data_IF_388705752127
#
_entry.id   IF_388705752127
#
_cell.length_a   1.000
_cell.length_b   1.000
_cell.length_c   1.000
_cell.angle_alpha   90.00
_cell.angle_beta   90.00
_cell.angle_gamma   90.00
#
_symmetry.space_group_name_H-M   'P 1'
#
loop_
_entity.id
_entity.type
_entity.pdbx_description
1 polymer ?
#
# COMPACT_ATOMS: atom_id res chain seq x y z
N UNK A 1 8.90 -9.59 -1.66
CA UNK A 1 7.55 -9.73 -0.47
C UNK A 1 8.80 -10.24 0.34
N UNK A 2 8.47 -10.12 1.43
CA UNK A 2 9.28 -10.63 2.61
C UNK A 2 8.14 -11.16 3.31
N UNK A 3 8.04 -12.23 3.17
CA UNK A 3 7.03 -13.64 4.16
C UNK A 3 7.44 -12.96 5.52
N UNK A 4 6.62 -11.89 5.96
CA UNK A 4 7.09 -12.01 7.34
C UNK A 4 7.05 -13.49 8.06
N UNK A 5 7.87 -14.24 8.60
CA UNK A 5 8.19 -15.37 9.41
C UNK A 5 6.96 -15.63 9.98
N UNK A 6 6.34 -16.72 9.74
CA UNK A 6 5.25 -17.60 10.63
C UNK A 6 5.98 -18.04 11.86
N UNK A 7 5.66 -17.68 13.23
CA UNK A 7 6.47 -17.98 13.95
C UNK A 7 6.44 -19.53 13.50
N UNK A 8 7.41 -20.15 13.21
CA UNK A 8 7.26 -21.64 12.80
C UNK A 8 6.87 -21.99 13.92
N UNK A 9 5.68 -23.06 13.66
CA UNK A 9 4.76 -24.03 14.38
C UNK A 9 6.06 -24.99 14.86
N UNK A 10 6.61 -24.44 16.21
CA UNK A 10 7.70 -24.95 16.40
C UNK A 10 7.58 -26.96 17.28
N UNK A 11 6.57 -27.00 17.38
CA UNK A 11 5.81 -27.74 17.90
C UNK A 11 4.89 -28.51 17.39
N UNK A 12 4.82 -30.06 17.68
CA UNK A 12 3.70 -30.61 17.04
C UNK A 12 2.58 -30.57 17.78
N UNK A 13 2.87 -29.88 19.02
CA UNK A 13 1.53 -29.70 19.91
C UNK A 13 0.79 -28.50 19.56
N UNK A 14 1.57 -27.37 18.85
CA UNK A 14 0.92 -26.20 18.44
C UNK A 14 0.23 -26.74 17.13
N UNK A 15 0.51 -27.16 16.34
CA UNK A 15 -0.34 -27.77 15.72
C UNK A 15 -1.61 -28.56 15.96
N UNK A 16 -1.72 -29.54 17.02
CA UNK A 16 -2.52 -30.52 17.71
C UNK A 16 -3.26 -29.42 18.01
N UNK A 17 -3.16 -28.23 19.21
CA UNK A 17 -3.83 -27.11 19.67
C UNK A 17 -4.70 -26.36 18.75
N UNK A 18 -4.01 -25.85 17.42
CA UNK A 18 -4.80 -25.07 16.50
C UNK A 18 -5.97 -26.08 15.60
N UNK A 19 -5.78 -27.50 15.29
CA UNK A 19 -6.42 -28.23 14.96
C UNK A 19 -7.88 -28.02 15.94
N UNK A 20 -7.16 -28.85 17.17
CA UNK A 20 -8.71 -28.56 18.32
C UNK A 20 -9.30 -27.77 17.94
N UNK A 21 -8.65 -26.15 17.90
CA UNK A 21 -9.50 -25.09 17.83
C UNK A 21 -10.28 -24.93 17.21
N UNK A 22 -10.03 -25.00 15.83
CA UNK A 22 -10.43 -25.28 14.18
C UNK A 22 -11.92 -26.29 14.39
N UNK A 23 -11.75 -27.40 15.22
CA UNK A 23 -13.12 -28.28 15.14
C UNK A 23 -13.81 -28.27 15.81
N UNK A 24 -13.17 -27.34 17.15
CA UNK A 24 -14.31 -26.68 18.43
C UNK A 24 -14.79 -26.01 17.65
N UNK A 25 -14.48 -24.95 16.78
CA UNK A 25 -15.19 -23.71 15.98
C UNK A 25 -16.17 -24.16 15.05
N UNK A 26 -15.79 -25.12 14.23
CA UNK A 26 -16.34 -25.81 12.88
C UNK A 26 -17.34 -26.73 13.58
N UNK A 27 -17.57 -27.53 14.71
CA UNK A 27 -18.70 -28.32 15.44
C UNK A 27 -19.28 -27.51 16.31
N UNK A 28 -18.88 -26.31 16.79
CA UNK A 28 -20.33 -25.47 17.07
C UNK A 28 -20.66 -24.28 16.22
N UNK A 29 -21.63 -23.95 15.80
CA UNK A 29 -21.95 -22.24 14.72
C UNK A 29 -22.07 -21.51 16.31
N UNK A 30 -22.36 -21.55 17.22
CA UNK A 30 -22.39 -20.33 18.28
C UNK A 30 -20.77 -19.42 19.00
N UNK A 31 -19.91 -20.62 18.41
CA UNK A 31 -18.78 -19.72 18.24
C UNK A 31 -17.29 -19.40 17.65
N UNK A 32 -17.76 -17.83 17.92
CA UNK A 32 -17.15 -16.62 16.57
C UNK A 32 -15.56 -16.91 17.39
N UNK A 33 -14.78 -17.10 16.51
CA UNK A 33 -13.36 -16.64 16.21
C UNK A 33 -13.61 -15.07 16.91
N UNK A 34 -12.26 -14.49 17.51
CA UNK A 34 -12.11 -13.24 17.98
C UNK A 34 -11.56 -12.26 16.30
N UNK A 35 -12.41 -11.48 16.48
CA UNK A 35 -12.30 -10.91 15.06
C UNK A 35 -10.55 -10.01 15.34
N UNK A 36 -9.93 -10.57 14.16
CA UNK A 36 -8.36 -9.84 14.27
C UNK A 36 -8.29 -9.47 13.00
N UNK A 37 -7.79 -8.16 12.25
CA UNK A 37 -7.39 -7.53 11.41
C UNK A 37 -6.08 -7.64 11.42
N UNK A 38 -4.91 -8.02 10.14
CA UNK A 38 -4.14 -8.36 10.14
C UNK A 38 -3.24 -8.59 8.85
N UNK A 39 -1.70 -8.87 8.59
CA UNK A 39 -1.38 -8.46 7.27
C UNK A 39 -1.64 -9.76 6.39
N UNK A 40 -2.20 -10.82 6.85
CA UNK A 40 -2.95 -11.90 5.69
C UNK A 40 -3.91 -11.11 5.43
N UNK A 41 -5.21 -10.53 5.68
CA UNK A 41 -6.07 -9.95 5.78
C UNK A 41 -5.76 -9.20 4.08
N UNK A 42 -4.84 -8.82 3.11
CA UNK A 42 -5.36 -8.63 1.99
C UNK A 42 -5.10 -9.55 0.91
N UNK A 43 -4.99 -10.64 1.19
CA UNK A 43 -5.43 -12.08 0.56
C UNK A 43 -6.63 -12.48 1.18
N UNK A 44 -7.26 -12.43 2.30
CA UNK A 44 -8.33 -13.53 2.32
C UNK A 44 -9.51 -12.38 1.82
N UNK A 45 -10.97 -13.99 1.74
CA UNK A 45 -12.26 -13.15 1.17
C UNK A 45 -12.79 -12.56 1.75
N UNK A 46 -12.84 -12.85 3.00
CA UNK A 46 -13.21 -12.50 4.33
C UNK A 46 -12.82 -11.27 4.81
N UNK A 47 -11.75 -10.33 3.97
CA UNK A 47 -11.74 -9.01 4.13
C UNK A 47 -12.84 -8.07 4.60
N UNK A 48 -13.49 -8.05 3.85
CA UNK A 48 -14.33 -6.64 3.64
C UNK A 48 -15.28 -6.56 5.17
N UNK A 49 -16.20 -7.69 5.01
CA UNK A 49 -16.68 -8.58 6.33
C UNK A 49 -15.91 -8.17 7.74
N UNK A 50 -14.88 -8.78 7.52
CA UNK A 50 -14.06 -8.85 8.70
C UNK A 50 -13.82 -6.95 9.39
N UNK A 51 -13.44 -6.67 8.31
CA UNK A 51 -12.81 -4.57 8.41
C UNK A 51 -14.13 -4.26 8.54
N UNK A 52 -15.82 -4.34 7.98
CA UNK A 52 -17.37 -4.34 8.64
C UNK A 52 -16.89 -4.24 9.90
N UNK A 53 -17.18 -5.90 10.32
CA UNK A 53 -17.13 -5.80 11.88
C UNK A 53 -16.50 -5.17 12.70
N UNK A 54 -15.02 -4.88 12.18
CA UNK A 54 -14.35 -4.45 13.23
C UNK A 54 -14.59 -3.08 13.57
N UNK A 55 -15.00 -1.82 12.21
CA UNK A 55 -15.14 -0.89 12.46
C UNK A 55 -16.32 -0.94 13.43
N UNK A 56 -18.10 -1.86 13.34
CA UNK A 56 -18.76 -1.33 13.87
C UNK A 56 -18.08 -1.95 15.86
N UNK A 57 -17.46 -2.96 15.97
CA UNK A 57 -17.00 -2.92 17.45
C UNK A 57 -16.35 -2.33 17.78
N UNK A 58 -15.57 -0.85 16.95
CA UNK A 58 -14.84 -0.32 17.46
C UNK A 58 -13.59 -0.96 17.69
N UNK A 59 -12.90 -1.84 17.20
CA UNK A 59 -12.01 -2.90 16.98
C UNK A 59 -10.73 -2.09 17.30
N UNK A 60 -9.64 -2.22 17.94
CA UNK A 60 -8.58 -1.84 17.85
C UNK A 60 -7.36 -1.71 16.65
N UNK A 61 -7.58 -3.39 16.48
CA UNK A 61 -6.93 -4.18 15.44
C UNK A 61 -6.91 -4.02 13.78
N UNK A 62 -8.42 -2.81 13.92
CA UNK A 62 -7.95 -2.16 12.45
C UNK A 62 -6.97 -0.57 12.52
N UNK A 63 -6.61 -0.46 13.45
CA UNK A 63 -5.68 0.56 13.34
C UNK A 63 -4.63 0.19 12.68
N UNK A 64 -3.67 0.82 11.39
CA UNK A 64 -2.57 0.54 11.05
C UNK A 64 -1.24 0.19 11.77
N UNK A 65 -0.25 -0.50 11.65
CA UNK A 65 0.89 -0.88 12.62
C UNK A 65 0.57 -1.17 13.99
N UNK A 66 -0.45 -1.50 14.39
CA UNK A 66 -1.16 -2.13 15.60
C UNK A 66 -0.51 -3.67 15.70
N UNK A 67 -0.10 -4.55 16.77
CA UNK A 67 0.19 -5.42 16.80
C UNK A 67 -0.45 -6.46 18.12
N UNK A 68 -0.77 -7.48 18.21
CA UNK A 68 -0.72 -7.82 19.64
C UNK A 68 -0.20 -7.65 20.59
N UNK A 69 1.20 -7.05 20.74
CA UNK A 69 2.11 -6.70 22.22
C UNK A 69 1.18 -5.11 22.06
N UNK A 70 0.83 -4.28 20.94
CA UNK A 70 0.54 -3.03 21.90
C UNK A 70 -1.29 -3.17 21.92
N UNK A 71 -1.60 -3.73 21.59
CA UNK A 71 -3.45 -4.52 22.19
C UNK A 71 -3.23 -4.81 23.54
N UNK A 72 -2.56 -5.54 23.93
CA UNK A 72 -2.60 -6.50 25.30
C UNK A 72 -2.03 -5.37 25.98
N UNK A 73 -1.07 -4.55 25.33
CA UNK A 73 -0.56 -3.57 26.47
C UNK A 73 -1.78 -2.20 26.57
N UNK A 74 -2.24 -2.26 25.62
CA UNK A 74 -3.79 -1.03 25.92
C UNK A 74 -4.66 -1.58 26.68
N UNK A 75 -4.74 -2.91 26.05
CA UNK A 75 -6.23 -3.97 27.14
C UNK A 75 -5.74 -3.96 28.87
N UNK A 76 -4.00 -4.25 29.08
CA UNK A 76 -4.18 -4.35 30.40
C UNK A 76 -4.04 -2.76 31.56
N UNK A 77 -4.51 -1.65 30.47
CA UNK A 77 -4.76 -0.39 30.84
C UNK A 77 -6.23 0.25 30.70
N UNK A 78 -6.96 -1.10 30.72
CA UNK A 78 -8.36 -0.49 30.70
C UNK A 78 -8.76 0.05 28.69
N UNK A 79 -8.04 0.07 27.81
CA UNK A 79 -8.47 0.69 26.88
C UNK A 79 -8.12 -0.66 25.59
N UNK A 80 -9.81 -0.32 24.84
CA UNK A 80 -10.06 -1.72 24.70
C UNK A 80 -10.75 -1.33 23.12
N UNK A 81 -10.82 -0.33 22.64
CA UNK A 81 -11.44 0.27 21.53
C UNK A 81 -10.52 1.53 21.29
N UNK A 82 -10.82 1.62 19.75
CA UNK A 82 -10.74 2.73 18.91
C UNK A 82 -11.04 4.10 19.66
N UNK A 83 -12.27 4.60 19.74
CA UNK A 83 -12.98 5.64 20.42
C UNK A 83 -11.93 5.59 22.11
N UNK A 84 -11.91 4.65 22.92
CA UNK A 84 -11.16 4.66 23.92
C UNK A 84 -9.80 5.17 23.60
N UNK A 85 -8.98 4.97 23.20
CA UNK A 85 -7.67 5.16 22.73
C UNK A 85 -7.44 6.30 22.23
N UNK A 86 -8.29 7.00 21.51
CA UNK A 86 -8.73 8.68 21.06
C UNK A 86 -8.25 9.31 22.30
N UNK A 87 -8.91 9.36 23.26
CA UNK A 87 -8.93 10.20 24.74
C UNK A 87 -7.46 9.82 24.97
N UNK A 88 -6.60 8.95 24.99
CA UNK A 88 -5.35 9.28 25.14
C UNK A 88 -4.65 9.64 24.08
N UNK A 89 -5.01 10.92 23.65
CA UNK A 89 -3.95 11.72 22.99
C UNK A 89 -4.07 12.91 23.16
N UNK A 90 -2.90 13.57 23.57
CA UNK A 90 -2.21 14.62 23.61
C UNK A 90 -1.20 15.43 23.14
N UNK A 91 -1.98 16.56 22.55
CA UNK A 91 -1.44 17.38 21.82
C UNK A 91 -0.25 18.06 22.42
N UNK A 92 0.71 17.98 22.34
CA UNK A 92 2.03 18.89 23.36
C UNK A 92 2.68 18.16 23.91
N UNK A 93 3.96 17.57 24.28
CA UNK A 93 5.01 17.48 25.26
C UNK A 93 6.17 17.50 24.53
N UNK A 94 7.12 18.91 24.88
CA UNK A 94 8.47 19.25 24.35
C UNK A 94 9.43 17.78 24.10
N UNK A 95 9.18 16.87 25.07
CA UNK A 95 10.15 15.41 24.71
C UNK A 95 9.61 14.23 24.40
N UNK A 96 8.72 14.17 23.58
CA UNK A 96 7.65 13.15 22.80
C UNK A 96 8.04 13.28 21.61
N UNK A 97 8.72 11.73 21.34
CA UNK A 97 8.52 11.25 20.09
C UNK A 97 7.90 11.53 19.13
N UNK A 98 8.11 12.36 18.39
CA UNK A 98 6.64 12.52 17.40
C UNK A 98 6.47 11.55 16.20
N UNK A 99 7.36 10.69 16.00
CA UNK A 99 7.08 9.34 15.21
C UNK A 99 6.94 8.07 16.15
N UNK A 100 6.65 8.29 17.38
CA UNK A 100 7.05 6.97 18.11
C UNK A 100 5.28 6.55 18.44
N UNK A 101 5.14 5.21 17.73
CA UNK A 101 3.96 4.32 17.74
C UNK A 101 3.09 4.35 18.71
N UNK A 102 3.44 4.90 20.29
CA UNK A 102 2.89 4.92 21.28
C UNK A 102 1.80 6.45 21.11
N UNK A 103 2.49 7.67 20.60
CA UNK A 103 2.11 9.12 20.10
C UNK A 103 0.86 8.69 19.10
N UNK A 104 1.49 8.28 17.57
CA UNK A 104 1.12 7.58 16.53
C UNK A 104 -0.97 7.50 16.47
N UNK A 105 -0.52 6.10 17.25
CA UNK A 105 -2.05 5.60 17.37
C UNK A 105 -3.15 6.06 17.99
N UNK A 106 -2.78 6.84 19.44
CA UNK A 106 -3.51 7.85 19.90
C UNK A 106 -4.45 8.74 19.24
N UNK A 107 -3.08 9.48 18.50
CA UNK A 107 -3.56 10.45 17.60
C UNK A 107 -4.24 9.79 16.35
N UNK A 108 -3.98 9.03 15.59
CA UNK A 108 -4.85 8.16 14.60
C UNK A 108 -6.26 7.91 15.11
N UNK A 109 -6.45 7.18 16.81
CA UNK A 109 -7.80 7.46 16.62
C UNK A 109 -8.21 8.58 17.18
N UNK A 110 -7.64 9.57 17.79
CA UNK A 110 -8.35 11.08 17.75
C UNK A 110 -8.88 11.40 16.13
N UNK A 111 -8.30 11.30 15.01
CA UNK A 111 -8.26 11.90 13.77
C UNK A 111 -9.71 10.78 13.23
N UNK A 112 -9.50 9.79 13.44
CA UNK A 112 -10.75 9.15 13.12
C UNK A 112 -12.08 9.59 14.00
N UNK A 113 -11.91 9.43 15.15
CA UNK A 113 -13.16 10.31 15.94
C UNK A 113 -13.51 11.75 15.53
N UNK A 114 -12.81 11.79 14.95
CA UNK A 114 -13.18 13.51 14.84
C UNK A 114 -13.28 14.16 13.89
N UNK A 115 -12.92 13.22 12.39
CA UNK A 115 -13.05 13.00 11.10
C UNK A 115 -12.18 14.16 10.56
N UNK A 116 -11.18 14.27 11.15
CA UNK A 116 -10.51 15.33 10.52
C UNK A 116 -8.84 14.95 10.45
N UNK A 117 -8.48 15.10 9.12
CA UNK A 117 -6.86 15.45 9.26
C UNK A 117 -5.86 15.90 10.08
N UNK A 118 -5.13 15.35 10.73
CA UNK A 118 -4.35 16.21 11.67
C UNK A 118 -2.53 15.82 11.24
N UNK A 119 -2.06 17.33 11.00
CA UNK A 119 -0.59 17.59 10.50
C UNK A 119 0.04 17.70 11.63
N UNK A 120 0.78 16.54 12.07
CA UNK A 120 2.00 16.24 13.42
C UNK A 120 3.43 16.71 12.90
N UNK A 121 3.29 16.78 11.70
CA UNK A 121 4.84 17.43 11.03
C UNK A 121 4.55 18.15 9.77
N UNK A 122 5.32 19.31 9.14
CA UNK A 122 5.35 19.81 8.11
C UNK A 122 6.46 19.00 7.38
N UNK A 123 6.17 18.54 6.34
CA UNK A 123 7.07 18.06 5.21
C UNK A 123 7.40 18.36 4.12
N UNK A 124 8.87 19.06 3.60
CA UNK A 124 8.88 19.48 2.25
C UNK A 124 8.96 17.96 1.29
N UNK A 125 7.89 18.30 0.70
CA UNK A 125 8.28 17.56 -0.77
C UNK A 125 9.29 17.81 -1.33
N UNK A 126 10.04 16.83 -2.41
CA UNK A 126 11.03 17.46 -3.30
C UNK A 126 10.47 18.18 -4.63
N UNK A 127 11.24 19.15 -4.85
CA UNK A 127 10.98 20.50 -5.76
C UNK A 127 11.39 20.43 -6.69
N UNK A 128 11.45 19.13 -7.53
CA UNK A 128 11.96 18.96 -8.94
C UNK A 128 11.27 19.32 -10.43
N UNK A 129 11.83 20.17 -11.35
CA UNK A 129 11.02 20.67 -12.33
C UNK A 129 9.88 19.62 -13.11
N UNK A 130 10.33 18.20 -12.81
CA UNK A 130 9.25 17.18 -13.37
C UNK A 130 9.19 16.13 -12.19
N UNK A 131 7.99 16.02 -12.02
CA UNK A 131 6.96 15.50 -10.86
C UNK A 131 6.69 14.05 -11.67
N UNK A 132 6.84 12.62 -11.36
CA UNK A 132 6.67 11.64 -12.38
C UNK A 132 6.03 10.95 -11.33
N UNK A 133 4.83 10.10 -11.34
CA UNK A 133 4.08 9.36 -10.48
C UNK A 133 3.46 8.31 -10.75
N UNK A 134 4.04 6.92 -10.61
CA UNK A 134 4.29 5.52 -11.06
C UNK A 134 3.65 4.35 -10.06
N UNK A 135 3.46 3.39 -11.11
CA UNK A 135 2.76 2.17 -10.34
C UNK A 135 2.67 1.15 -11.35
N UNK A 136 3.02 -0.18 -11.13
CA UNK A 136 3.58 -1.46 -11.50
C UNK A 136 2.66 -2.29 -11.02
N UNK A 137 2.08 -2.85 -12.32
CA UNK A 137 1.13 -4.25 -12.42
C UNK A 137 2.11 -5.38 -12.74
N UNK A 138 1.68 -6.57 -11.79
CA UNK A 138 2.84 -7.49 -12.08
C UNK A 138 1.83 -8.69 -11.42
N UNK A 139 1.82 -9.80 -11.85
CA UNK A 139 1.68 -11.62 -11.52
C UNK A 139 2.56 -11.94 -10.61
N UNK A 140 2.55 -11.78 -8.95
CA UNK A 140 3.34 -12.19 -8.05
C UNK A 140 3.47 -14.15 -8.23
N UNK A 141 2.88 -14.58 -8.57
CA UNK A 141 3.14 -15.93 -8.62
C UNK A 141 4.12 -16.39 -9.84
N UNK A 142 3.82 -15.54 -10.95
CA UNK A 142 5.07 -15.77 -12.23
C UNK A 142 6.21 -14.75 -12.25
N UNK A 143 6.50 -13.81 -10.65
CA UNK A 143 7.32 -13.21 -10.57
C UNK A 143 7.87 -12.45 -11.70
N UNK A 144 6.29 -11.61 -12.54
CA UNK A 144 6.62 -10.92 -13.48
C UNK A 144 5.91 -10.00 -13.42
N UNK A 145 6.08 -8.73 -13.97
CA UNK A 145 6.04 -7.49 -13.97
C UNK A 145 5.34 -7.25 -15.40
N UNK A 146 3.92 -6.57 -15.62
CA UNK A 146 3.90 -6.49 -17.18
C UNK A 146 3.55 -5.32 -17.79
N UNK A 147 2.94 -4.22 -16.67
CA UNK A 147 2.88 -2.90 -16.90
C UNK A 147 3.63 -2.10 -15.91
N UNK A 148 4.12 -1.05 -16.38
CA UNK A 148 4.86 0.19 -15.49
C UNK A 148 3.63 1.68 -15.56
N UNK A 149 3.09 2.42 -15.24
CA UNK A 149 2.39 3.36 -15.54
C UNK A 149 3.02 4.52 -15.07
N UNK A 150 2.93 6.11 -15.55
CA UNK A 150 3.24 6.72 -15.32
C UNK A 150 2.61 8.21 -15.73
N UNK A 151 2.42 9.17 -14.66
CA UNK A 151 1.51 10.14 -14.79
C UNK A 151 3.41 11.32 -14.97
N UNK A 152 3.33 12.57 -15.45
CA UNK A 152 4.51 13.40 -15.60
C UNK A 152 3.57 14.47 -15.41
N UNK A 153 3.84 15.32 -14.36
CA UNK A 153 3.63 16.72 -14.02
C UNK A 153 4.86 17.14 -14.63
N UNK A 154 4.63 18.34 -15.37
CA UNK A 154 5.34 19.65 -15.98
C UNK A 154 4.83 20.77 -16.45
N UNK A 155 5.40 21.73 -15.75
CA UNK A 155 5.48 23.30 -16.56
C UNK A 155 3.48 23.07 -16.54
N UNK A 156 2.59 22.81 -15.30
CA UNK A 156 1.25 22.25 -15.26
C UNK A 156 0.39 21.76 -16.20
N UNK A 157 1.62 20.62 -16.88
CA UNK A 157 0.75 19.57 -18.14
C UNK A 157 0.87 18.43 -17.04
N UNK A 158 -0.32 17.26 -17.68
CA UNK A 158 0.14 16.19 -16.50
C UNK A 158 0.14 15.40 -18.20
N UNK A 159 1.12 14.26 -18.41
CA UNK A 159 0.69 13.72 -19.69
C UNK A 159 1.35 12.13 -18.53
N UNK A 160 0.28 11.11 -19.27
CA UNK A 160 0.29 10.27 -19.15
C UNK A 160 0.72 9.21 -20.37
N UNK A 161 1.82 8.02 -19.58
CA UNK A 161 2.77 7.51 -20.75
C UNK A 161 2.38 6.22 -19.52
N UNK A 162 2.46 4.31 -20.16
CA UNK A 162 2.38 3.23 -19.85
C UNK A 162 3.58 2.69 -21.46
N UNK A 163 4.29 1.34 -20.55
CA UNK A 163 5.11 0.65 -20.58
C UNK A 163 4.65 -0.81 -20.66
N UNK A 164 4.39 -1.90 -21.33
CA UNK A 164 3.63 -3.04 -21.32
C UNK A 164 4.53 -4.31 -21.98
N UNK A 165 4.67 -5.28 -21.21
CA UNK A 165 5.35 -6.60 -21.51
C UNK A 165 4.26 -7.56 -22.12
N UNK A 166 4.12 -7.88 -23.01
CA UNK A 166 3.43 -9.37 -23.42
C UNK A 166 3.90 -10.94 -22.41
N UNK A 167 4.96 -11.23 -22.55
CA UNK A 167 5.71 -11.89 -21.96
C UNK A 167 7.00 -11.47 -20.50
N UNK A 168 6.88 -12.62 -20.04
CA UNK A 168 8.15 -12.13 -19.17
C UNK A 168 9.58 -12.03 -19.93
N UNK A 169 9.82 -12.38 -20.90
CA UNK A 169 11.01 -12.39 -22.09
C UNK A 169 11.01 -10.66 -22.33
N UNK A 170 9.65 -9.91 -22.38
CA UNK A 170 9.56 -8.66 -22.75
C UNK A 170 9.74 -7.59 -21.71
N UNK A 171 9.88 -8.67 -20.24
CA UNK A 171 10.04 -7.18 -18.94
C UNK A 171 10.92 -6.46 -18.69
N UNK A 172 12.16 -7.23 -19.42
CA UNK A 172 13.56 -6.32 -19.47
C UNK A 172 13.06 -5.17 -20.46
N UNK A 173 12.68 -5.32 -21.48
CA UNK A 173 12.49 -4.46 -22.55
C UNK A 173 11.64 -3.74 -22.19
N UNK A 174 10.60 -3.48 -21.88
CA UNK A 174 9.53 -2.91 -20.90
C UNK A 174 10.28 -1.66 -19.77
N UNK A 175 11.44 -2.12 -19.16
CA UNK A 175 11.51 -1.33 -18.00
C UNK A 175 12.83 -0.42 -18.97
N UNK A 176 13.47 -1.00 -19.91
CA UNK A 176 14.56 0.00 -20.37
C UNK A 176 13.83 0.67 -21.42
N UNK A 177 12.78 0.59 -22.07
CA UNK A 177 11.83 1.65 -22.63
C UNK A 177 11.24 3.45 -22.15
N UNK A 178 10.67 2.25 -20.33
CA UNK A 178 10.87 3.11 -19.50
C UNK A 178 11.82 3.90 -18.87
N UNK A 179 12.78 3.26 -18.44
CA UNK A 179 14.53 4.41 -17.88
C UNK A 179 14.56 5.19 -19.19
N UNK A 180 14.82 4.76 -20.43
CA UNK A 180 15.37 5.37 -21.53
C UNK A 180 14.12 6.84 -21.61
N UNK A 181 12.79 6.27 -21.60
CA UNK A 181 12.36 7.81 -20.84
C UNK A 181 12.33 8.81 -20.57
N UNK A 182 12.21 7.95 -19.41
CA UNK A 182 12.52 9.11 -17.82
C UNK A 182 13.58 9.65 -17.92
N UNK A 183 15.20 8.74 -18.37
CA UNK A 183 15.91 9.85 -18.30
C UNK A 183 16.42 11.08 -18.80
N UNK A 184 15.33 10.98 -20.50
CA UNK A 184 15.38 12.33 -21.07
C UNK A 184 15.49 13.43 -19.94
N UNK A 185 14.15 13.72 -18.96
CA UNK A 185 14.28 14.69 -17.96
C UNK A 185 15.71 14.57 -17.33
N UNK A 186 16.46 16.09 -17.06
CA UNK A 186 17.25 16.40 -16.34
C UNK A 186 17.11 16.60 -15.02
N UNK A 187 16.29 17.19 -14.68
CA UNK A 187 15.76 16.96 -13.36
C UNK A 187 14.74 16.78 -13.15
N UNK A 188 14.06 15.66 -12.19
CA UNK A 188 12.90 14.83 -11.64
C UNK A 188 13.18 13.91 -10.73
N UNK A 189 11.83 13.77 -9.92
CA UNK A 189 11.32 12.88 -8.55
C UNK A 189 10.56 12.04 -9.15
N UNK A 190 11.03 10.67 -8.79
CA UNK A 190 9.93 9.87 -9.01
C UNK A 190 9.26 9.60 -7.55
N UNK A 191 8.12 9.25 -7.53
CA UNK A 191 6.57 9.31 -6.57
C UNK A 191 6.04 8.12 -6.39
N UNK A 192 6.31 7.12 -5.71
CA UNK A 192 5.75 5.79 -5.58
C UNK A 192 5.01 5.41 -3.94
N UNK A 193 4.35 4.11 -3.99
CA UNK A 193 3.59 4.50 -2.75
C UNK A 193 3.51 3.33 -2.14
N UNK A 194 4.95 3.37 -1.19
CA UNK A 194 5.31 1.93 -0.24
C UNK A 194 6.50 1.47 -1.09
N UNK A 195 6.86 -0.07 -1.07
CA UNK A 195 8.34 -0.29 -1.64
C UNK A 195 8.17 -1.09 -2.76
N UNK A 196 6.94 -1.86 -3.23
CA UNK A 196 7.11 -2.85 -4.23
C UNK A 196 7.58 -2.04 -5.73
N UNK A 197 7.47 -0.65 -6.01
CA UNK A 197 8.28 -0.49 -7.52
C UNK A 197 9.71 -0.28 -7.23
N UNK A 198 9.79 -0.01 -5.90
CA UNK A 198 11.99 0.13 -5.45
C UNK A 198 12.40 -1.09 -5.51
N UNK A 199 11.81 -2.02 -4.65
CA UNK A 199 12.21 -3.66 -4.51
C UNK A 199 12.35 -3.99 -6.46
N UNK A 200 11.46 -3.69 -7.27
CA UNK A 200 11.12 -4.47 -8.70
C UNK A 200 12.62 -3.68 -9.37
N UNK A 201 12.82 -2.06 -9.19
CA UNK A 201 14.14 -1.40 -9.51
C UNK A 201 15.48 -2.04 -9.07
N UNK A 202 15.10 -2.04 -7.60
CA UNK A 202 16.73 -2.90 -7.37
C UNK A 202 17.07 -4.58 -7.59
N UNK A 203 15.62 -4.93 -7.63
CA UNK A 203 16.12 -6.35 -8.37
C UNK A 203 16.45 -6.60 -9.72
N UNK A 204 16.11 -5.77 -10.83
CA UNK A 204 16.21 -5.56 -12.00
C UNK A 204 17.42 -4.96 -12.19
N UNK A 205 18.02 -4.20 -11.71
CA UNK A 205 19.26 -3.14 -12.18
C UNK A 205 20.31 -4.37 -12.19
N UNK A 206 20.48 -5.71 -11.20
CA UNK A 206 21.38 -6.78 -11.80
C UNK A 206 21.51 -7.38 -12.53
N UNK A 207 20.41 -7.40 -13.85
CA UNK A 207 20.08 -8.01 -14.87
C UNK A 207 20.55 -7.04 -16.20
N UNK A 208 20.97 -5.59 -15.76
CA UNK A 208 21.10 -4.80 -16.77
C UNK A 208 22.67 -5.06 -17.11
N UNK A 209 22.86 -4.33 -18.46
CA UNK A 209 24.36 -3.98 -18.76
C UNK A 209 24.89 -2.35 -18.06
N UNK A 210 25.77 -2.18 -18.13
CA UNK A 210 26.66 -1.05 -17.40
C UNK A 210 26.02 0.05 -17.46
N UNK A 211 25.62 0.70 -18.56
CA UNK A 211 25.06 1.81 -18.86
C UNK A 211 23.47 1.95 -18.17
N UNK A 212 22.92 1.25 -19.05
CA UNK A 212 21.66 0.68 -18.36
C UNK A 212 21.48 0.66 -16.94
N UNK A 213 22.50 0.19 -15.84
CA UNK A 213 22.25 -0.03 -14.57
C UNK A 213 22.18 1.66 -14.29
N UNK A 214 23.26 2.71 -14.82
CA UNK A 214 23.48 4.13 -13.89
C UNK A 214 22.43 4.77 -14.16
N UNK A 215 21.71 4.75 -15.66
CA UNK A 215 20.32 5.24 -15.54
C UNK A 215 19.23 4.96 -14.48
N UNK A 216 19.06 3.18 -14.16
CA UNK A 216 18.29 3.16 -13.41
C UNK A 216 18.43 3.43 -12.05
N UNK A 217 19.83 3.24 -11.72
CA UNK A 217 20.41 4.16 -10.71
C UNK A 217 19.82 5.25 -10.28
N UNK A 218 19.73 6.04 -11.12
CA UNK A 218 18.93 7.84 -11.20
C UNK A 218 17.98 7.62 -10.85
N UNK A 219 17.40 6.79 -11.30
CA UNK A 219 15.91 6.54 -11.28
C UNK A 219 15.45 6.22 -10.03
N UNK A 220 16.02 5.34 -9.00
CA UNK A 220 16.37 4.94 -7.48
C UNK A 220 16.29 6.19 -6.69
N UNK A 221 17.71 6.70 -6.97
CA UNK A 221 18.20 7.60 -5.90
C UNK A 221 17.14 8.75 -6.27
N UNK A 222 16.37 9.25 -6.96
CA UNK A 222 15.80 10.10 -7.63
C UNK A 222 13.65 10.01 -6.91
N UNK A 223 13.72 8.82 -6.44
CA UNK A 223 12.81 8.72 -5.91
C UNK A 223 12.32 8.82 -4.56
N UNK A 224 10.63 9.35 -3.89
CA UNK A 224 10.60 9.68 -3.22
C UNK A 224 8.83 8.79 -2.79
N UNK A 225 9.21 8.20 -1.66
CA UNK A 225 7.87 7.19 -1.15
C UNK A 225 7.08 8.20 -0.18
N UNK A 226 5.65 8.18 -0.97
CA UNK A 226 4.32 8.82 -0.03
C UNK A 226 4.08 8.56 0.86
N UNK A 227 3.70 6.97 1.00
CA UNK A 227 3.44 6.27 1.91
C UNK A 227 4.41 6.62 3.36
N UNK A 228 5.46 7.12 3.51
CA UNK A 228 6.22 7.72 4.95
C UNK A 228 5.30 8.92 5.40
N UNK A 229 4.90 9.55 4.61
CA UNK A 229 4.57 10.87 5.02
C UNK A 229 3.38 10.50 5.77
N UNK A 230 2.62 9.70 5.43
CA UNK A 230 1.01 9.04 5.84
C UNK A 230 1.22 8.53 6.91
N UNK A 231 2.28 7.66 7.31
CA UNK A 231 2.31 7.34 8.52
C UNK A 231 2.73 8.07 9.92
N UNK A 232 3.54 8.86 9.55
CA UNK A 232 4.01 9.70 10.58
C UNK A 232 3.83 11.02 10.48
N UNK A 233 3.79 11.74 9.97
CA UNK A 233 3.55 13.29 9.16
C UNK A 233 2.26 14.08 9.31
N UNK A 234 1.33 13.16 7.78
CA UNK A 234 -0.03 13.49 7.82
C UNK A 234 -0.84 12.45 8.39
N UNK A 235 -1.89 12.48 9.51
CA UNK A 235 -2.90 11.85 10.10
C UNK A 235 -3.87 12.05 9.50
N UNK A 236 -4.52 11.04 8.40
CA UNK A 236 -6.08 10.82 7.85
C UNK A 236 -6.99 10.26 8.89
N UNK A 237 -8.26 10.80 8.97
CA UNK A 237 -9.02 10.39 8.95
C UNK A 237 -9.68 8.40 9.03
N UNK A 238 -8.43 8.19 8.67
CA UNK A 238 -9.09 6.43 7.82
C UNK A 238 -8.52 5.64 8.43
N UNK A 239 -9.32 4.68 8.31
CA UNK A 239 -8.55 3.02 9.15
C UNK A 239 -7.36 2.58 8.42
N UNK A 240 -7.15 3.07 7.24
CA UNK A 240 -5.25 2.30 6.89
C UNK A 240 -5.31 3.77 6.11
N UNK A 241 -3.53 3.88 5.90
CA UNK A 241 -3.23 4.35 4.82
C UNK A 241 -2.60 4.10 3.46
N UNK A 242 -3.86 3.12 2.76
CA UNK A 242 -3.67 2.98 1.57
C UNK A 242 -3.97 3.88 0.79
N UNK A 243 -3.03 3.95 -0.80
CA UNK A 243 -3.65 4.90 -1.50
C UNK A 243 -5.23 5.64 -1.60
N UNK A 244 -5.83 4.14 -1.99
CA UNK A 244 -7.39 4.10 -2.14
C UNK A 244 -8.04 4.75 -1.01
N UNK A 245 -7.74 4.40 0.00
CA UNK A 245 -8.37 4.98 1.41
C UNK A 245 -8.28 6.88 1.60
N UNK A 246 -6.88 7.08 1.46
CA UNK A 246 -6.50 8.36 1.35
C UNK A 246 -6.74 9.23 0.39
N UNK A 247 -6.53 8.98 -1.08
CA UNK A 247 -7.18 9.63 -2.27
C UNK A 247 -8.91 9.90 -2.17
N UNK A 248 -9.90 8.51 -1.77
CA UNK A 248 -10.90 8.63 -1.90
C UNK A 248 -11.46 9.87 -0.55
N UNK A 249 -10.89 9.54 0.31
CA UNK A 249 -10.98 10.83 1.75
C UNK A 249 -10.87 12.20 0.90
N UNK A 250 -9.78 12.43 -0.30
CA UNK A 250 -9.84 13.17 -1.20
C UNK A 250 -10.63 13.65 -2.03
N UNK A 251 -11.42 12.85 -1.94
CA UNK A 251 -12.63 12.95 -3.28
C UNK A 251 -11.90 12.54 -4.58
N UNK A 252 -11.23 11.76 -4.44
CA UNK A 252 -11.04 10.84 -5.89
C UNK A 252 -11.64 9.78 -6.17
N UNK A 253 -12.39 9.38 -7.28
CA UNK A 253 -12.77 8.50 -7.52
C UNK A 253 -11.96 7.70 -8.55
N UNK A 254 -12.35 6.22 -8.65
CA UNK A 254 -12.01 5.30 -9.60
C UNK A 254 -12.74 4.46 -10.71
N UNK A 255 -11.97 4.94 -11.85
CA UNK A 255 -12.89 5.14 -13.25
C UNK A 255 -12.87 3.84 -13.69
N UNK A 256 -12.16 2.49 -13.35
CA UNK A 256 -11.62 1.48 -14.28
C UNK A 256 -12.93 0.76 -13.33
N UNK A 257 -13.19 -0.52 -14.26
CA UNK A 257 -13.95 -1.55 -13.85
C UNK A 257 -13.57 -2.52 -13.35
N UNK A 258 -11.86 -2.70 -13.72
CA UNK A 258 -11.03 -3.52 -12.49
C UNK A 258 -11.14 -2.39 -11.27
N UNK A 259 -11.41 -3.14 -9.68
CA UNK A 259 -11.31 -2.82 -8.48
C UNK A 259 -10.38 -3.10 -7.23
N UNK A 260 -9.78 -4.28 -7.67
CA UNK A 260 -8.74 -4.46 -6.79
C UNK A 260 -7.60 -5.16 -7.80
N UNK A 261 -6.47 -5.55 -6.95
CA UNK A 261 -5.19 -6.41 -7.26
C UNK A 261 -5.45 -7.36 -8.20
N UNK A 262 -6.58 -8.06 -7.07
CA UNK A 262 -6.93 -9.67 -7.26
C UNK A 262 -7.40 -9.89 -8.83
N UNK A 263 -8.62 -8.53 -8.86
CA UNK A 263 -9.29 -8.72 -10.38
C UNK A 263 -8.04 -8.16 -11.08
N UNK A 264 -6.94 -7.46 -11.21
CA UNK A 264 -5.98 -6.99 -12.00
C UNK A 264 -5.30 -8.35 -12.49
N UNK A 265 -4.93 -9.01 -12.01
CA UNK A 265 -4.17 -10.45 -12.34
C UNK A 265 -5.59 -11.47 -12.49
N UNK A 266 -6.62 -11.55 -12.17
CA UNK A 266 -7.58 -12.43 -13.21
C UNK A 266 -7.68 -11.64 -14.65
N UNK A 267 -8.12 -10.56 -14.74
CA UNK A 267 -7.77 -9.85 -16.07
C UNK A 267 -6.57 -10.24 -16.65
N UNK A 268 -5.50 -10.06 -16.35
CA UNK A 268 -3.98 -10.03 -16.58
C UNK A 268 -4.34 -11.64 -17.29
N UNK A 269 -4.66 -12.80 -17.06
CA UNK A 269 -4.89 -14.39 -17.24
C UNK A 269 -5.60 -14.43 -18.46
N UNK A 270 -6.53 -13.85 -18.10
CA UNK A 270 -7.56 -13.98 -19.16
C UNK A 270 -7.26 -13.12 -20.65
N UNK A 271 -6.80 -12.02 -20.57
CA UNK A 271 -5.53 -11.51 -21.32
C UNK A 271 -4.99 -12.13 -22.09
N UNK A 272 -3.96 -13.05 -21.20
CA UNK A 272 -3.00 -14.03 -21.63
C UNK A 272 -3.63 -15.36 -23.09
N UNK A 273 -4.77 -15.35 -22.74
CA UNK A 273 -5.70 -16.50 -23.11
C UNK A 273 -6.17 -15.78 -24.26
N UNK A 274 -6.61 -14.58 -24.32
CA UNK A 274 -7.29 -14.60 -26.05
C UNK A 274 -7.03 -13.08 -26.29
N UNK A 275 -5.97 -12.30 -25.87
CA UNK A 275 -5.50 -11.10 -26.37
C UNK A 275 -6.30 -9.98 -26.60
N UNK A 276 -7.96 -10.04 -25.71
CA UNK A 276 -8.17 -8.88 -25.98
C UNK A 276 -8.09 -7.44 -25.25
N UNK A 277 -8.31 -7.11 -26.49
CA UNK A 277 -8.13 -5.29 -26.52
C UNK A 277 -8.98 -4.58 -25.94
N UNK A 278 -10.61 -4.97 -25.27
CA UNK A 278 -11.04 -4.41 -23.86
C UNK A 278 -9.64 -4.60 -23.36
N UNK A 279 -9.82 -5.64 -22.24
CA UNK A 279 -9.30 -5.91 -20.97
C UNK A 279 -7.72 -5.17 -20.91
N UNK A 280 -6.97 -5.26 -21.90
CA UNK A 280 -6.07 -4.67 -21.68
C UNK A 280 -6.11 -3.14 -22.09
N UNK A 281 -6.96 -2.29 -22.36
CA UNK A 281 -7.23 -1.09 -22.01
C UNK A 281 -7.78 -0.90 -20.74
N UNK A 282 -8.55 -1.57 -19.89
CA UNK A 282 -8.98 -1.70 -18.66
C UNK A 282 -7.67 -1.75 -17.81
N UNK A 283 -6.96 -2.46 -17.78
CA UNK A 283 -5.61 -2.53 -16.98
C UNK A 283 -4.61 -1.46 -17.27
N UNK A 284 -4.63 -1.02 -18.39
CA UNK A 284 -4.11 0.27 -18.61
C UNK A 284 -4.45 1.48 -17.47
N UNK A 285 -6.20 1.54 -18.11
CA UNK A 285 -7.14 2.71 -16.98
C UNK A 285 -7.06 2.39 -15.50
N UNK A 286 -6.90 0.89 -15.45
CA UNK A 286 -6.72 1.00 -14.01
C UNK A 286 -5.46 1.16 -12.98
N UNK A 287 -4.29 0.95 -13.51
CA UNK A 287 -3.07 1.87 -13.61
C UNK A 287 -2.99 2.71 -13.34
N UNK A 288 -2.84 3.28 -14.44
CA UNK A 288 -3.84 5.16 -14.81
C UNK A 288 -4.18 5.75 -13.59
N UNK A 289 -5.49 5.27 -12.97
CA UNK A 289 -6.28 5.60 -12.36
C UNK A 289 -5.47 5.75 -10.75
N UNK A 290 -4.38 4.56 -10.43
CA UNK A 290 -3.70 4.82 -9.47
C UNK A 290 -2.07 5.36 -9.59
N UNK A 291 -2.02 5.83 -10.85
CA UNK A 291 -0.82 6.92 -11.03
C UNK A 291 -1.85 8.32 -10.28
N UNK A 292 -3.05 8.53 -10.39
CA UNK A 292 -3.63 9.54 -10.55
C UNK A 292 -3.94 9.78 -9.24
N UNK A 293 -3.99 8.68 -8.63
CA UNK A 293 -4.27 9.20 -7.08
C UNK A 293 -3.38 9.19 -6.12
N UNK A 294 -1.92 9.20 -6.88
CA UNK A 294 -0.66 9.68 -5.89
C UNK A 294 -0.80 10.55 -6.72
N UNK A 295 -0.64 11.42 -7.50
CA UNK A 295 -0.36 12.70 -7.84
C UNK A 295 -1.50 13.49 -7.07
N UNK A 296 -2.72 13.38 -7.02
CA UNK A 296 -3.99 13.96 -5.93
C UNK A 296 -3.16 14.05 -4.74
N UNK A 297 -2.67 12.48 -4.18
CA UNK A 297 -2.72 12.45 -2.95
C UNK A 297 -1.17 13.70 -2.13
N UNK A 298 -0.02 13.52 -3.51
CA UNK A 298 1.27 14.18 -3.68
C UNK A 298 0.78 16.01 -3.48
N UNK A 299 -0.68 16.38 -3.71
CA UNK A 299 -1.15 18.44 -3.57
C UNK A 299 -1.50 18.26 -2.71
N UNK A 300 -1.21 17.55 -1.44
CA UNK A 300 -2.00 17.78 -0.30
C UNK A 300 -1.27 19.03 0.82
#
# INVERSE_FOLDING_TARGET
>A
MRLSKVPSIDTVKDIESTIHEVERIVGNKSIKPALKINTHCKICQFQDECKYEAIKDDNLSILPEINDKIIRSYNNRGVFTVNQLSYKFRARKDHQRKDSISYILPMRAYAIREKKVIVNEVVELPNSLVDIYIDIEGVPNENFNYLIGCIIRKENKNYTRYFWAESTSDEINMLMRFVDYICKFKDFTIYHYGSYEMNYFKKMINSLNEKSRVKLARIIDSSFNLLSIFRYNIIFPCYTNSLKHIATHLNYEWKSDIKSGKESITSRMEWNLNKSRNIKLDLILYNNNDCYALMVVSSI
#
